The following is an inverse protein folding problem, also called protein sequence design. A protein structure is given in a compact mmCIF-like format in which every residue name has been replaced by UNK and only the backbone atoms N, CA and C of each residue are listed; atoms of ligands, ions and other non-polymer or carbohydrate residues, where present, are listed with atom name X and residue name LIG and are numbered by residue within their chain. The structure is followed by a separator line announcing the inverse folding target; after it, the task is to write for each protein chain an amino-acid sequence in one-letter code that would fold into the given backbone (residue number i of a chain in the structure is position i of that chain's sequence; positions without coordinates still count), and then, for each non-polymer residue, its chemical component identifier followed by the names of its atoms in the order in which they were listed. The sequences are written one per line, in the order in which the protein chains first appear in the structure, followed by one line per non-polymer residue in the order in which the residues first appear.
data_IF_684080499857
#
_entry.id   IF_684080499857
#
_cell.length_a   1.000
_cell.length_b   1.000
_cell.length_c   1.000
_cell.angle_alpha   90.00
_cell.angle_beta   90.00
_cell.angle_gamma   90.00
#
_symmetry.space_group_name_H-M   'P 1'
#
loop_
_entity.id
_entity.type
_entity.pdbx_description
1 polymer ?
#
# COMPACT_ATOMS: atom_id res chain seq x y z
N UNK A 1 -12.79 2.52 -13.97
CA UNK A 1 -13.49 3.47 -12.55
C UNK A 1 -14.36 4.40 -13.64
N UNK A 2 -15.64 4.54 -13.52
CA UNK A 2 -16.98 5.03 -13.71
C UNK A 2 -17.16 6.28 -12.71
N UNK A 3 -17.20 7.32 -12.84
CA UNK A 3 -18.45 8.34 -11.81
C UNK A 3 -19.75 7.90 -12.06
N UNK A 4 -20.52 7.91 -10.75
CA UNK A 4 -21.83 7.70 -10.50
C UNK A 4 -22.47 8.12 -12.02
N UNK A 5 -22.54 9.32 -12.68
CA UNK A 5 -23.28 9.56 -14.08
C UNK A 5 -22.02 8.89 -15.32
N UNK A 6 -21.46 7.11 -14.94
CA UNK A 6 -21.35 6.57 -15.83
C UNK A 6 -19.96 7.05 -16.61
N UNK A 7 -19.73 8.66 -16.40
CA UNK A 7 -18.41 8.87 -16.90
C UNK A 7 -17.40 8.25 -17.15
N UNK A 8 -16.24 8.02 -17.91
CA UNK A 8 -15.08 7.27 -17.63
C UNK A 8 -13.77 8.26 -16.62
N UNK A 9 -13.34 7.71 -15.62
CA UNK A 9 -12.36 8.37 -14.83
C UNK A 9 -11.32 7.99 -14.86
N UNK A 10 -10.94 6.76 -15.13
CA UNK A 10 -9.18 6.17 -15.14
C UNK A 10 -9.70 4.38 -15.24
N UNK A 11 -8.72 4.41 -15.94
CA UNK A 11 -8.49 2.82 -16.64
C UNK A 11 -7.48 2.51 -15.28
N UNK A 12 -7.20 0.67 -15.43
CA UNK A 12 -6.31 0.37 -14.89
C UNK A 12 -5.65 -1.11 -15.48
N UNK A 13 -4.26 -1.69 -15.70
CA UNK A 13 -3.87 -2.64 -15.54
C UNK A 13 -3.49 -3.19 -13.63
N UNK A 14 -3.89 -4.60 -13.50
CA UNK A 14 -3.47 -5.10 -12.44
C UNK A 14 -2.90 -6.64 -12.67
N UNK A 15 -1.48 -6.48 -12.20
CA UNK A 15 -0.16 -7.87 -12.39
C UNK A 15 0.26 -8.26 -11.31
N UNK A 16 -0.82 -9.39 -10.95
CA UNK A 16 -0.90 -10.01 -9.43
C UNK A 16 -0.30 -11.07 -8.91
N UNK A 17 0.51 -11.70 -10.14
CA UNK A 17 1.06 -13.06 -9.51
C UNK A 17 2.27 -12.97 -9.83
N UNK A 18 3.67 -13.53 -8.93
CA UNK A 18 4.82 -13.62 -9.20
C UNK A 18 5.18 -14.22 -11.04
N UNK A 19 5.78 -14.52 -11.47
CA UNK A 19 6.37 -15.32 -12.93
C UNK A 19 7.96 -14.90 -12.89
N UNK A 20 8.67 -15.44 -13.82
CA UNK A 20 9.70 -15.35 -14.21
C UNK A 20 10.24 -14.03 -14.75
N UNK A 21 11.26 -13.40 -14.28
CA UNK A 21 11.49 -12.00 -14.56
C UNK A 21 11.09 -11.15 -13.80
N UNK A 22 10.18 -11.37 -13.30
CA UNK A 22 9.03 -10.58 -12.63
C UNK A 22 9.82 -9.46 -10.88
N UNK A 23 9.86 -8.50 -11.30
CA UNK A 23 10.35 -8.18 -9.58
C UNK A 23 9.53 -8.18 -8.84
N UNK A 24 10.45 -8.69 -7.53
CA UNK A 24 9.30 -8.91 -6.32
C UNK A 24 8.92 -7.50 -5.39
N UNK A 25 8.52 -8.04 -4.85
CA UNK A 25 7.38 -6.83 -4.25
C UNK A 25 5.94 -6.40 -4.45
N UNK A 26 5.26 -5.32 -4.19
CA UNK A 26 4.25 -4.51 -5.10
C UNK A 26 4.63 -3.04 -5.01
N UNK A 27 3.85 -2.75 -6.07
CA UNK A 27 4.34 -1.44 -6.73
C UNK A 27 2.72 -0.77 -7.27
N UNK A 28 2.49 0.47 -7.81
CA UNK A 28 2.04 1.44 -8.63
C UNK A 28 2.50 2.17 -9.37
N UNK A 29 2.50 2.26 -11.00
CA UNK A 29 3.02 3.37 -11.30
C UNK A 29 1.79 4.00 -12.58
N UNK A 30 1.97 5.17 -12.28
CA UNK A 30 0.86 5.74 -13.45
C UNK A 30 1.64 5.63 -14.94
N UNK A 31 0.58 5.02 -15.80
CA UNK A 31 1.39 5.12 -17.27
C UNK A 31 0.43 6.56 -18.23
N UNK A 32 -0.96 6.90 -18.11
CA UNK A 32 -1.21 8.42 -18.49
C UNK A 32 -1.63 8.94 -17.40
N UNK A 33 -1.06 10.22 -16.80
CA UNK A 33 -1.25 11.48 -15.93
C UNK A 33 -1.95 12.09 -16.99
N UNK A 34 -3.26 12.18 -16.80
CA UNK A 34 -4.35 13.09 -17.74
C UNK A 34 -4.45 14.67 -17.05
N UNK A 35 -4.99 15.76 -17.89
CA UNK A 35 -4.99 16.99 -17.19
C UNK A 35 -6.04 17.39 -17.56
N UNK A 36 -6.94 18.21 -16.69
CA UNK A 36 -8.34 18.91 -17.32
C UNK A 36 -9.32 17.93 -17.49
N UNK A 37 -9.29 17.00 -16.60
CA UNK A 37 -10.48 16.42 -16.07
C UNK A 37 -10.46 14.80 -17.45
N UNK A 38 -8.98 14.78 -18.21
CA UNK A 38 -8.59 13.43 -19.26
C UNK A 38 -9.16 12.36 -17.95
N UNK A 39 -9.57 11.04 -18.52
CA UNK A 39 -9.11 10.00 -17.75
C UNK A 39 -7.93 9.46 -17.66
N UNK A 40 -7.27 9.00 -16.03
CA UNK A 40 -5.88 8.33 -16.04
C UNK A 40 -6.60 6.92 -16.32
N UNK A 41 -4.90 6.90 -16.45
CA UNK A 41 -4.15 4.87 -16.72
C UNK A 41 -3.16 4.67 -15.82
N UNK A 42 -3.40 4.07 -14.85
CA UNK A 42 -3.01 3.39 -13.84
C UNK A 42 -2.20 1.74 -14.02
N UNK A 43 -1.34 1.20 -13.31
CA UNK A 43 -0.70 -0.40 -13.44
C UNK A 43 -0.72 -0.39 -11.96
N UNK A 44 -0.72 -1.66 -11.09
CA UNK A 44 -0.66 -1.67 -10.02
C UNK A 44 -0.32 -3.75 -10.08
N UNK A 45 1.03 -3.44 -9.71
CA UNK A 45 1.95 -5.12 -9.48
C UNK A 45 2.29 -5.25 -8.01
N UNK A 46 1.66 -7.11 -8.15
CA UNK A 46 1.75 -7.44 -6.59
C UNK A 46 2.60 -8.96 -7.00
N UNK A 47 3.45 -9.61 -6.13
CA UNK A 47 3.35 -11.10 -6.57
C UNK A 47 2.68 -11.66 -5.25
N UNK A 48 1.08 -11.77 -5.52
CA UNK A 48 0.63 -12.77 -4.56
C UNK A 48 0.99 -14.62 -4.52
N UNK A 49 0.43 -14.99 -4.06
CA UNK A 49 0.16 -16.50 -3.56
C UNK A 49 -0.81 -16.93 -5.11
N UNK A 50 -0.11 -17.61 -5.67
CA UNK A 50 -0.89 -18.42 -6.92
C UNK A 50 -1.85 -19.46 -6.62
N UNK A 51 -2.96 -19.61 -7.37
CA UNK A 51 -3.69 -20.74 -7.25
C UNK A 51 -2.86 -21.98 -7.24
N UNK A 52 -3.42 -23.03 -7.15
CA UNK A 52 -2.87 -24.48 -7.66
C UNK A 52 -3.88 -24.82 -8.47
N UNK A 53 -3.78 -26.17 -8.86
CA UNK A 53 -5.06 -26.49 -9.97
C UNK A 53 -5.85 -27.01 -9.36
N UNK A 54 -6.63 -27.22 -7.74
CA UNK A 54 -7.31 -27.61 -7.12
C UNK A 54 -7.86 -26.73 -6.21
N UNK A 55 -7.18 -25.58 -5.97
CA UNK A 55 -7.87 -24.64 -5.35
C UNK A 55 -7.25 -22.95 -5.66
N UNK A 56 -8.45 -21.92 -5.42
CA UNK A 56 -8.11 -20.81 -6.15
C UNK A 56 -7.07 -20.23 -4.80
N UNK A 57 -5.93 -18.53 -5.75
CA UNK A 57 -5.66 -18.06 -4.73
C UNK A 57 -5.56 -17.75 -3.74
N UNK A 58 -5.31 -18.37 -2.54
CA UNK A 58 -5.50 -18.02 -0.88
C UNK A 58 -4.75 -16.93 -0.59
N UNK A 59 -5.31 -16.07 -0.13
CA UNK A 59 -4.35 -14.92 -0.13
C UNK A 59 -3.92 -14.91 1.56
N UNK A 60 -2.79 -14.37 1.79
CA UNK A 60 -2.29 -14.26 3.10
C UNK A 60 -3.50 -12.53 3.36
N UNK A 61 -3.67 -12.30 4.65
CA UNK A 61 -3.81 -11.50 5.40
C UNK A 61 -3.10 -10.03 4.61
N UNK A 62 -1.74 -10.07 4.87
CA UNK A 62 -0.58 -9.31 4.55
C UNK A 62 -0.73 -8.91 3.20
N UNK A 63 -1.01 -10.02 2.14
CA UNK A 63 -1.02 -9.70 0.95
C UNK A 63 -2.33 -9.03 0.60
N UNK A 64 -3.82 -9.52 1.13
CA UNK A 64 -4.63 -8.31 0.96
C UNK A 64 -4.35 -7.05 1.31
N UNK A 65 -3.74 -6.81 2.42
CA UNK A 65 -3.24 -5.15 3.49
C UNK A 65 -2.62 -4.76 1.71
N UNK A 66 -1.99 -5.52 1.79
CA UNK A 66 -0.87 -4.69 0.33
C UNK A 66 -1.79 -4.55 -0.52
N UNK A 67 -2.49 -5.00 -1.30
CA UNK A 67 -3.69 -4.91 -2.38
C UNK A 67 -4.29 -3.84 -2.02
N UNK A 68 -4.61 -3.46 -0.96
CA UNK A 68 -5.82 -2.31 -0.39
C UNK A 68 -4.42 -1.45 -0.70
N UNK A 69 -3.42 -1.18 -0.21
CA UNK A 69 -2.02 -0.29 -0.53
C UNK A 69 -1.85 0.38 -1.78
N UNK A 70 -1.75 -0.67 -2.62
CA UNK A 70 -1.36 -0.24 -4.01
C UNK A 70 -2.82 0.20 -4.79
N UNK A 71 -3.65 -0.09 -4.89
CA UNK A 71 -5.07 -0.14 -4.91
C UNK A 71 -5.25 1.47 -4.04
N UNK A 72 -5.04 1.84 -3.31
CA UNK A 72 -4.81 3.53 -2.47
C UNK A 72 -4.09 4.31 -3.15
N UNK A 73 -3.02 3.87 -3.83
CA UNK A 73 -1.81 4.49 -4.96
C UNK A 73 -2.90 4.35 -6.10
N UNK A 74 -3.39 3.75 -6.84
CA UNK A 74 -4.12 3.98 -7.86
C UNK A 74 -5.19 4.56 -7.56
N UNK A 75 -6.05 4.58 -6.41
CA UNK A 75 -7.16 5.37 -6.49
C UNK A 75 -6.51 7.05 -6.48
N UNK A 76 -5.22 7.50 -5.48
CA UNK A 76 -4.89 8.66 -5.71
C UNK A 76 -4.27 9.08 -7.08
N UNK A 77 -4.01 8.34 -7.72
CA UNK A 77 -3.53 8.93 -9.37
C UNK A 77 -4.68 8.17 -10.24
N UNK A 78 -5.78 8.00 -10.34
CA UNK A 78 -7.22 8.04 -11.11
C UNK A 78 -8.18 8.85 -10.50
N UNK A 79 -7.82 9.51 -9.27
CA UNK A 79 -9.05 10.57 -9.15
C UNK A 79 -8.16 11.97 -8.96
N UNK A 80 -7.25 12.05 -8.97
CA UNK A 80 -6.31 13.51 -9.49
C UNK A 80 -7.04 14.44 -10.97
N UNK A 81 -7.25 15.28 -10.26
CA UNK A 81 -7.82 16.34 -10.90
C UNK A 81 -7.24 17.91 -10.90
N UNK A 82 -6.04 17.89 -11.55
CA UNK A 82 -5.26 18.82 -11.64
C UNK A 82 -4.65 19.44 -13.24
N UNK A 83 -4.56 20.56 -13.18
CA UNK A 83 -4.38 21.16 -14.73
C UNK A 83 -2.59 21.24 -14.96
N UNK A 84 -2.13 20.86 -14.24
CA UNK A 84 -0.47 20.57 -14.56
C UNK A 84 -0.26 19.21 -14.24
N UNK A 85 0.34 18.36 -15.31
CA UNK A 85 0.54 17.36 -15.34
C UNK A 85 1.84 16.78 -14.33
N UNK A 86 2.71 17.81 -13.93
CA UNK A 86 3.81 17.08 -13.51
C UNK A 86 3.54 17.31 -11.80
N UNK A 87 2.27 17.82 -11.48
CA UNK A 87 1.58 17.53 -10.13
C UNK A 87 0.42 16.61 -9.63
N UNK A 88 0.40 15.51 -10.77
CA UNK A 88 -0.57 15.09 -11.07
C UNK A 88 -0.68 13.47 -10.47
N UNK A 89 -1.48 13.02 -9.36
CA UNK A 89 -1.31 11.75 -9.24
C UNK A 89 -0.23 12.19 -7.91
N UNK A 90 -0.03 10.62 -7.53
CA UNK A 90 1.65 10.66 -6.87
C UNK A 90 2.46 11.12 -6.95
N UNK A 91 2.16 12.19 -7.45
CA UNK A 91 3.86 13.06 -7.74
C UNK A 91 3.58 14.67 -6.37
N UNK A 92 3.81 13.90 -5.45
CA UNK A 92 3.43 15.14 -4.08
C UNK A 92 4.49 14.64 -3.38
N UNK A 93 4.38 15.76 -1.81
CA UNK A 93 5.48 15.49 -1.13
C UNK A 93 5.34 14.49 -0.38
N UNK A 94 6.68 14.08 -0.14
CA UNK A 94 7.19 12.36 0.27
C UNK A 94 6.18 12.09 1.25
N UNK A 95 5.92 12.98 2.42
CA UNK A 95 5.71 12.88 3.46
C UNK A 95 3.83 12.67 3.40
N UNK A 96 2.99 13.03 2.39
CA UNK A 96 2.11 13.13 1.70
C UNK A 96 1.77 11.81 1.12
N UNK A 97 3.24 11.28 0.12
CA UNK A 97 2.34 9.50 -1.22
C UNK A 97 1.86 8.81 -0.09
N UNK A 98 1.97 8.41 1.06
CA UNK A 98 1.47 7.21 1.48
C UNK A 98 0.17 7.49 2.06
N UNK A 99 -0.56 8.82 2.43
CA UNK A 99 -1.49 8.92 2.71
C UNK A 99 -2.95 7.98 1.95
N UNK A 100 -2.76 8.17 0.91
CA UNK A 100 -3.68 7.46 0.34
C UNK A 100 -3.85 5.87 0.12
N UNK A 101 -2.59 5.12 0.31
CA UNK A 101 -2.41 4.21 0.27
C UNK A 101 -2.72 3.67 1.88
N UNK A 102 -1.93 4.02 3.04
CA UNK A 102 -2.27 3.47 4.34
C UNK A 102 -3.46 3.83 4.99
N UNK A 103 -4.39 4.67 4.64
CA UNK A 103 -5.44 4.88 4.96
C UNK A 103 -6.41 3.35 4.13
N UNK A 104 -6.23 3.41 2.98
CA UNK A 104 -6.80 2.20 2.47
C UNK A 104 -6.55 0.11 2.90
N UNK A 105 -5.64 0.72 3.67
CA UNK A 105 -5.25 -0.80 4.57
C UNK A 105 -6.30 -0.72 6.08
N UNK A 106 -6.61 0.51 6.44
CA UNK A 106 -7.78 0.54 7.69
C UNK A 106 -8.51 -0.50 7.33
N UNK A 107 -9.59 -0.53 5.99
CA UNK A 107 -10.51 -1.31 5.73
C UNK A 107 -10.45 -2.91 5.56
N UNK A 108 -9.19 -3.19 5.80
CA UNK A 108 -8.66 -5.27 6.00
C UNK A 108 -8.71 -4.82 7.25
N UNK A 109 -8.99 -4.63 8.49
CA UNK A 109 -9.39 -4.44 9.57
C UNK A 109 -10.73 -4.36 10.18
N UNK A 110 -11.64 -3.96 8.97
CA UNK A 110 -12.86 -3.55 9.75
C UNK A 110 -13.79 -5.05 9.79
N UNK A 111 -14.07 -5.58 10.31
CA UNK A 111 -15.20 -6.37 9.97
C UNK A 111 -16.30 -5.91 8.83
N UNK A 112 -17.08 -5.39 8.71
CA UNK A 112 -18.32 -5.02 7.61
C UNK A 112 -17.55 -4.62 6.53
N UNK A 113 -16.30 -4.19 6.32
CA UNK A 113 -15.23 -4.29 4.83
C UNK A 113 -14.86 -5.86 4.71
N UNK A 114 -14.48 -6.79 5.52
CA UNK A 114 -13.91 -8.37 5.31
C UNK A 114 -14.91 -8.72 4.97
N UNK A 115 -16.56 -9.21 5.40
CA UNK A 115 -17.83 -9.61 5.17
C UNK A 115 -17.76 -9.36 3.87
N UNK A 116 -17.40 -8.57 2.96
CA UNK A 116 -17.84 -8.17 1.65
C UNK A 116 -17.02 -9.28 0.58
N UNK A 117 -15.50 -9.31 1.16
CA UNK A 117 -14.94 -10.82 0.46
C UNK A 117 -14.15 -11.30 1.05
N UNK A 118 -13.73 -11.75 2.16
CA UNK A 118 -12.80 -12.78 3.11
C UNK A 118 -13.86 -13.59 3.28
N UNK A 119 -14.28 -14.22 2.60
CA UNK A 119 -15.18 -15.82 2.67
C UNK A 119 -14.54 -16.82 2.29
N UNK A 120 -14.83 -18.08 3.41
CA UNK A 120 -14.44 -19.37 2.86
C UNK A 120 -14.98 -19.66 1.62
N UNK A 121 -13.61 -20.23 0.82
CA UNK A 121 -13.71 -20.46 -0.56
C UNK A 121 -14.85 -21.48 -1.49
N UNK A 122 -15.11 -22.29 -0.57
CA UNK A 122 -16.22 -23.66 -0.38
C UNK A 122 -17.23 -22.94 0.32
N UNK A 123 -17.32 -22.90 1.31
CA UNK A 123 -18.98 -22.49 2.06
C UNK A 123 -19.29 -21.18 1.85
N UNK A 124 -18.33 -19.97 1.78
CA UNK A 124 -19.02 -18.83 1.23
C UNK A 124 -19.16 -18.78 2.92
N UNK A 125 -18.57 -19.11 3.99
CA UNK A 125 -19.00 -18.07 4.83
C UNK A 125 -18.02 -17.36 5.48
N UNK A 126 -18.67 -16.29 6.16
CA UNK A 126 -17.30 -15.12 6.37
C UNK A 126 -16.33 -15.49 7.81
N UNK A 127 -15.44 -14.84 8.14
CA UNK A 127 -14.68 -15.08 8.87
C UNK A 127 -15.36 -15.53 10.48
N UNK A 128 -15.18 -16.03 10.89
CA UNK A 128 -15.70 -16.60 12.06
C UNK A 128 -15.23 -15.48 12.96
N UNK A 129 -16.37 -15.07 13.78
CA UNK A 129 -15.88 -13.88 15.17
C UNK A 129 -14.46 -13.90 16.02
N UNK A 130 -14.66 -15.34 16.44
CA UNK A 130 -13.42 -15.92 17.30
C UNK A 130 -12.11 -15.31 16.66
N UNK A 131 -11.94 -15.59 15.21
CA UNK A 131 -10.76 -15.95 14.36
C UNK A 131 -10.32 -14.14 14.22
N UNK A 132 -11.42 -13.70 13.80
CA UNK A 132 -11.64 -11.89 13.63
C UNK A 132 -10.46 -11.23 14.93
N UNK A 133 -11.13 -11.83 16.32
CA UNK A 133 -11.14 -11.08 17.41
C UNK A 133 -9.65 -11.61 17.68
N UNK A 134 -9.07 -12.32 17.33
CA UNK A 134 -7.72 -12.93 17.70
C UNK A 134 -6.72 -12.22 16.44
N UNK A 135 -7.33 -11.65 15.32
CA UNK A 135 -6.54 -10.84 14.27
C UNK A 135 -6.32 -9.04 14.70
N UNK A 136 -7.25 -8.98 14.93
CA UNK A 136 -7.48 -7.72 15.64
C UNK A 136 -6.27 -7.68 16.78
N UNK A 137 -6.29 -8.63 17.98
CA UNK A 137 -5.36 -8.38 19.01
C UNK A 137 -4.00 -8.70 18.67
N UNK A 138 -3.82 -9.26 17.42
CA UNK A 138 -2.72 -9.68 16.94
C UNK A 138 -1.80 -8.56 16.45
N UNK A 139 -3.19 -7.32 15.63
CA UNK A 139 -2.70 -6.36 14.75
C UNK A 139 -1.48 -5.23 15.59
N UNK A 140 -2.07 -5.48 17.42
CA UNK A 140 -1.27 -4.34 18.64
C UNK A 140 -0.21 -4.96 18.96
N UNK A 141 0.01 -6.20 18.59
CA UNK A 141 1.35 -7.27 19.53
C UNK A 141 2.45 -6.69 18.98
N UNK A 142 3.06 -6.30 20.16
CA UNK A 142 4.61 -5.35 19.70
C UNK A 142 4.95 -4.35 19.11
N UNK A 143 3.49 -3.38 18.71
CA UNK A 143 3.48 -2.14 18.07
C UNK A 143 4.81 -1.60 18.43
N UNK A 144 5.00 -1.40 19.93
CA UNK A 144 5.69 -0.51 20.66
C UNK A 144 7.04 -0.73 19.95
N UNK A 145 7.54 -2.04 20.19
CA UNK A 145 8.69 -2.41 19.76
C UNK A 145 9.05 -1.99 18.29
N UNK A 146 7.78 -2.50 16.96
CA UNK A 146 7.92 -1.40 15.75
C UNK A 146 8.30 -0.12 15.58
N UNK A 147 7.31 0.20 16.53
CA UNK A 147 7.56 2.43 17.05
C UNK A 147 9.19 2.65 17.73
N UNK A 148 9.52 1.92 18.56
CA UNK A 148 10.72 2.45 18.58
C UNK A 148 11.97 1.97 17.78
N UNK A 149 12.11 1.32 16.71
CA UNK A 149 12.87 0.97 15.63
C UNK A 149 12.90 2.13 14.64
N UNK A 150 11.64 2.35 14.59
CA UNK A 150 11.19 3.41 13.80
C UNK A 150 11.75 4.61 14.38
N UNK A 151 11.23 5.23 14.88
CA UNK A 151 11.97 6.08 16.08
C UNK A 151 13.77 6.37 16.31
N UNK A 152 14.12 5.16 16.51
CA UNK A 152 15.56 4.81 16.42
C UNK A 152 16.23 5.28 15.40
N UNK A 153 15.90 4.80 14.03
CA UNK A 153 16.16 5.24 12.39
C UNK A 153 16.12 6.68 12.08
N UNK A 154 14.92 7.57 13.01
CA UNK A 154 14.83 8.71 12.27
C UNK A 154 15.52 9.36 13.22
N UNK A 155 15.56 9.15 14.05
CA UNK A 155 16.78 9.90 15.18
C UNK A 155 17.95 9.88 14.50
N UNK A 156 18.97 8.58 14.27
CA UNK A 156 19.77 8.80 14.01
C UNK A 156 20.14 9.33 12.28
N UNK A 157 19.28 9.26 11.57
CA UNK A 157 18.42 10.29 10.52
C UNK A 157 19.27 11.79 10.71
N UNK A 158 18.20 12.20 11.28
CA UNK A 158 17.72 13.44 11.69
C UNK A 158 19.35 14.23 12.52
N UNK A 159 20.06 13.23 13.70
CA UNK A 159 21.40 13.58 14.26
C UNK A 159 22.40 13.52 12.77
N UNK A 160 22.62 12.83 12.49
CA UNK A 160 23.55 12.74 10.92
C UNK A 160 23.22 13.96 10.02
N UNK A 161 22.34 14.56 9.76
CA UNK A 161 21.88 15.79 8.80
C UNK A 161 22.02 17.21 9.30
N UNK A 162 22.17 17.18 11.36
CA UNK A 162 21.92 18.16 11.82
C UNK A 162 22.90 18.79 12.68
N UNK A 163 23.93 17.64 13.50
CA UNK A 163 24.97 17.59 14.52
C UNK A 163 26.17 17.44 13.70
N UNK A 164 25.78 17.05 12.49
CA UNK A 164 27.32 16.42 11.54
C UNK A 164 27.78 17.02 10.94
N UNK A 165 28.91 17.68 10.67
CA UNK A 165 29.61 18.11 9.28
C UNK A 165 30.37 17.03 8.49
N UNK A 166 30.30 17.16 6.99
CA UNK A 166 31.48 16.60 6.64
C UNK A 166 33.31 16.84 6.75
N UNK A 167 33.41 17.65 6.85
CA UNK A 167 34.75 18.06 8.04
C UNK A 167 34.87 17.63 8.99
N UNK A 168 34.03 16.96 9.74
CA UNK A 168 34.37 16.21 10.87
C UNK A 168 35.41 14.80 10.99
N UNK A 169 35.35 14.49 9.56
CA UNK A 169 35.93 13.50 9.21
C UNK A 169 34.70 11.76 9.40
N UNK A 170 35.46 10.55 9.80
CA UNK A 170 34.14 9.65 9.83
C UNK A 170 33.76 9.79 10.81
N UNK A 171 32.23 9.97 10.88
CA UNK A 171 31.13 10.05 11.48
C UNK A 171 31.30 8.54 12.55
N UNK A 172 31.30 8.44 13.92
CA UNK A 172 31.32 7.29 14.41
C UNK A 172 29.33 6.95 14.65
N UNK A 173 29.15 6.34 13.78
CA UNK A 173 27.87 5.94 13.82
C UNK A 173 27.23 5.36 15.22
N UNK A 174 28.03 4.73 15.56
CA UNK A 174 27.82 3.74 17.24
C UNK A 174 27.68 4.93 18.28
N UNK A 175 28.10 5.98 18.04
CA UNK A 175 27.74 7.45 18.94
C UNK A 175 26.63 8.18 18.59
N UNK A 176 26.14 7.81 17.77
CA UNK A 176 24.37 8.42 16.83
C UNK A 176 23.29 7.40 17.77
N UNK A 177 23.65 6.26 18.05
CA UNK A 177 22.45 5.42 18.29
C UNK A 177 22.38 5.68 20.01
#
# INVERSE_FOLDING_TARGET
IVDPDGAHVASFYADLFPRENKRGGAWMNPLISAVDGGPQLGLFCANNTKPTADKPALLTHREVETLFHEFGHLLHHSLSRVSVRSLAGTNVAWDFVELPSQIMENWCWEREALDLFARHYETNEPIPQALFDKMIAARTFRAGNVQMRQLGFSSVDLRLHTEYSISDGIVQVDAAI
#
